data_IF_981870275468
#
_entry.id   IF_981870275468
#
_cell.length_a   1.000
_cell.length_b   1.000
_cell.length_c   1.000
_cell.angle_alpha   90.00
_cell.angle_beta   90.00
_cell.angle_gamma   90.00
#
_symmetry.space_group_name_H-M   'P 1'
#
loop_
_entity.id
_entity.type
_entity.pdbx_description
1 polymer ?
#
# COMPACT_ATOMS: atom_id res chain seq x y z
N UNK A 1 3.90 30.69 5.35
CA UNK A 1 3.40 28.94 5.44
C UNK A 1 2.73 28.46 4.63
N UNK A 2 2.12 28.16 3.74
CA UNK A 2 0.02 27.56 3.71
C UNK A 2 0.58 25.94 3.38
N UNK A 3 0.10 25.38 4.53
CA UNK A 3 0.20 24.26 4.13
C UNK A 3 -1.66 23.73 3.60
N UNK A 4 -1.64 23.15 2.52
CA UNK A 4 -2.77 22.88 1.46
C UNK A 4 -3.13 21.37 2.46
N UNK A 5 -3.95 21.48 3.31
CA UNK A 5 -4.63 19.87 3.77
C UNK A 5 -5.72 19.88 2.45
N UNK A 6 -5.55 18.46 1.78
CA UNK A 6 -6.32 17.99 0.71
C UNK A 6 -7.36 17.29 1.48
N UNK A 7 -8.16 17.75 2.45
CA UNK A 7 -9.43 16.94 2.83
C UNK A 7 -10.67 17.38 1.99
N UNK A 8 -10.74 16.82 0.78
CA UNK A 8 -12.01 17.08 0.30
C UNK A 8 -11.72 15.97 -0.51
N UNK A 9 -13.00 15.43 -1.13
CA UNK A 9 -13.70 14.62 -1.74
C UNK A 9 -13.09 13.96 -3.61
N UNK A 10 -12.17 14.75 -3.43
CA UNK A 10 -11.89 15.07 -5.14
C UNK A 10 -10.21 14.27 -5.12
N UNK A 11 -9.73 14.48 -3.84
CA UNK A 11 -8.18 14.19 -3.32
C UNK A 11 -7.10 12.76 -4.12
N UNK A 12 -8.58 11.71 -4.23
CA UNK A 12 -7.33 10.39 -4.42
C UNK A 12 -7.73 10.24 -6.08
N UNK A 13 -8.49 10.54 -6.94
CA UNK A 13 -8.61 10.50 -8.63
C UNK A 13 -7.59 11.44 -9.20
N UNK A 14 -7.73 12.62 -8.36
CA UNK A 14 -6.56 13.61 -8.79
C UNK A 14 -5.31 13.31 -8.84
N UNK A 15 -4.80 12.79 -7.91
CA UNK A 15 -3.55 12.50 -7.53
C UNK A 15 -3.25 11.28 -8.39
N UNK A 16 -4.02 10.17 -8.10
CA UNK A 16 -4.09 9.07 -9.21
C UNK A 16 -3.35 9.33 -10.66
N UNK A 17 -5.08 10.45 -11.12
CA UNK A 17 -4.78 11.26 -12.56
C UNK A 17 -3.23 11.79 -13.04
N UNK A 18 -2.77 12.93 -11.73
CA UNK A 18 -1.57 13.27 -11.97
C UNK A 18 -0.37 12.19 -11.76
N UNK A 19 -0.13 11.66 -11.01
CA UNK A 19 0.75 10.46 -11.41
C UNK A 19 0.42 9.73 -12.35
N UNK A 20 -0.18 9.29 -13.04
CA UNK A 20 -0.31 8.27 -14.48
C UNK A 20 -0.05 9.35 -15.48
N UNK A 21 -0.36 10.78 -15.40
CA UNK A 21 -0.34 11.85 -16.47
C UNK A 21 1.18 12.01 -16.58
N UNK A 22 2.08 12.61 -15.27
CA UNK A 22 3.80 12.33 -15.10
C UNK A 22 4.14 11.69 -15.50
N UNK A 23 3.86 10.23 -14.90
CA UNK A 23 4.40 9.33 -16.15
C UNK A 23 4.48 8.85 -17.39
N UNK A 24 3.05 8.93 -18.15
CA UNK A 24 2.93 8.93 -19.42
C UNK A 24 3.63 9.96 -20.04
N UNK A 25 4.02 11.19 -19.79
CA UNK A 25 4.82 12.43 -20.59
C UNK A 25 6.12 12.40 -20.15
N UNK A 26 6.61 11.40 -19.15
CA UNK A 26 7.98 10.63 -19.71
C UNK A 26 7.77 9.61 -19.69
N UNK A 27 7.28 8.48 -20.38
CA UNK A 27 7.11 7.23 -21.28
C UNK A 27 8.37 7.12 -21.56
N UNK A 28 9.29 7.78 -22.35
CA UNK A 28 10.57 7.14 -22.80
C UNK A 28 11.82 6.87 -21.93
N UNK A 29 11.79 5.52 -21.49
CA UNK A 29 12.64 4.58 -20.80
C UNK A 29 11.81 4.04 -19.63
N UNK A 30 10.63 4.79 -19.57
CA UNK A 30 9.90 4.17 -17.93
C UNK A 30 8.52 3.19 -18.03
N UNK A 31 8.50 2.16 -19.27
CA UNK A 31 7.72 1.60 -19.84
C UNK A 31 6.79 0.95 -18.27
N UNK A 32 8.17 0.08 -17.63
CA UNK A 32 8.09 -0.74 -16.67
C UNK A 32 7.50 0.05 -15.31
N UNK A 33 7.69 0.74 -15.44
CA UNK A 33 6.91 1.90 -14.37
C UNK A 33 5.34 2.39 -14.65
N UNK A 34 4.83 2.48 -15.79
CA UNK A 34 4.15 2.65 -16.46
C UNK A 34 3.11 1.44 -16.18
N UNK A 35 3.97 0.48 -16.73
CA UNK A 35 2.68 -0.76 -16.35
C UNK A 35 2.51 -0.66 -15.04
N UNK A 36 3.25 -0.60 -14.04
CA UNK A 36 3.10 -1.03 -12.54
C UNK A 36 2.49 0.11 -11.75
N UNK A 37 2.22 1.03 -12.65
CA UNK A 37 1.63 2.23 -12.07
C UNK A 37 -0.33 1.90 -12.51
N UNK A 38 -0.06 1.23 -13.68
CA UNK A 38 -1.60 0.92 -14.51
C UNK A 38 -2.39 -0.33 -13.80
N UNK A 39 -0.96 -1.42 -13.71
CA UNK A 39 -1.28 -2.46 -13.21
C UNK A 39 -2.05 -2.90 -11.33
N UNK A 40 -0.56 -1.74 -10.71
CA UNK A 40 -0.67 -2.32 -9.18
C UNK A 40 -0.87 -0.99 -8.67
N UNK A 41 -1.23 0.12 -9.13
CA UNK A 41 -1.93 1.27 -7.88
C UNK A 41 -3.35 0.88 -8.25
N UNK A 42 -4.12 0.92 -6.45
CA UNK A 42 -5.37 1.05 -6.19
C UNK A 42 -5.50 2.71 -5.40
N UNK A 43 -5.68 3.51 -5.54
CA UNK A 43 -5.65 4.63 -4.98
C UNK A 43 -4.46 5.26 -4.85
N UNK A 44 -4.34 5.09 -3.70
CA UNK A 44 -3.14 5.44 -2.77
C UNK A 44 -2.12 4.66 -2.60
N UNK A 45 -2.32 3.26 -2.63
CA UNK A 45 -1.64 1.94 -2.08
C UNK A 45 -1.08 1.27 -3.82
N UNK A 46 0.05 0.93 -3.63
CA UNK A 46 1.16 0.17 -4.94
C UNK A 46 1.10 -0.89 -4.13
N UNK A 47 0.37 -2.22 -4.94
CA UNK A 47 0.60 -3.13 -4.95
C UNK A 47 1.53 -3.76 -6.22
N UNK A 48 2.48 -4.73 -5.88
CA UNK A 48 3.11 -5.24 -7.82
C UNK A 48 4.01 -6.33 -7.37
N UNK A 49 3.76 -7.57 -7.79
CA UNK A 49 4.48 -8.67 -7.63
C UNK A 49 5.75 -9.21 -8.86
N UNK A 50 7.05 -9.75 -8.27
CA UNK A 50 7.66 -9.31 -9.19
C UNK A 50 8.12 -11.06 -8.68
N UNK A 51 9.27 -11.79 -9.52
CA UNK A 51 9.37 -13.11 -10.25
C UNK A 51 10.57 -13.33 -9.14
N UNK A 52 11.47 -11.82 -8.75
CA UNK A 52 12.99 -11.88 -7.80
C UNK A 52 13.43 -11.01 -7.08
N UNK A 53 13.85 -11.19 -6.42
CA UNK A 53 14.27 -10.59 -5.50
C UNK A 53 15.23 -8.79 -6.02
N UNK A 54 16.02 -9.36 -7.21
CA UNK A 54 16.88 -8.12 -8.14
C UNK A 54 16.06 -7.23 -9.09
N UNK A 55 14.99 -7.60 -9.49
CA UNK A 55 14.30 -7.21 -9.94
C UNK A 55 12.79 -6.26 -9.13
N UNK A 56 12.55 -6.88 -7.76
CA UNK A 56 12.02 -6.03 -6.62
C UNK A 56 12.73 -4.83 -6.33
N UNK A 57 14.19 -5.07 -6.21
CA UNK A 57 15.48 -3.81 -5.73
C UNK A 57 15.12 -2.68 -7.21
N UNK A 58 15.20 -3.12 -8.20
CA UNK A 58 15.45 -2.39 -9.62
C UNK A 58 13.83 -1.72 -9.41
N UNK A 59 13.10 -2.37 -9.25
CA UNK A 59 11.76 -1.75 -9.67
C UNK A 59 11.42 -0.40 -8.49
N UNK A 60 11.30 -0.76 -7.34
CA UNK A 60 11.17 0.10 -6.16
C UNK A 60 12.65 1.43 -6.70
N UNK A 61 13.89 1.03 -6.56
CA UNK A 61 14.18 2.22 -7.06
C UNK A 61 14.51 3.20 -8.13
N UNK A 62 13.54 2.40 -9.07
CA UNK A 62 13.45 3.02 -10.55
C UNK A 62 11.32 4.24 -10.14
N UNK A 63 11.12 3.37 -9.23
CA UNK A 63 9.27 4.33 -9.00
C UNK A 63 9.96 4.78 -7.87
N UNK A 64 10.54 5.16 -7.09
CA UNK A 64 10.49 6.39 -6.37
C UNK A 64 11.72 7.18 -7.44
N UNK A 65 12.47 7.20 -8.15
CA UNK A 65 13.11 8.20 -8.76
C UNK A 65 12.37 8.98 -9.86
N UNK A 66 11.65 7.99 -10.78
CA UNK A 66 10.39 8.80 -11.76
C UNK A 66 9.14 9.82 -10.57
N UNK A 67 9.14 8.78 -9.57
CA UNK A 67 7.66 9.79 -8.84
C UNK A 67 8.41 10.55 -8.18
N UNK A 68 9.83 11.04 -7.63
CA UNK A 68 10.71 11.57 -6.94
C UNK A 68 10.71 13.17 -8.13
N UNK A 69 10.71 12.86 -9.60
CA UNK A 69 10.79 14.14 -10.47
C UNK A 69 9.52 14.57 -10.67
N UNK A 70 7.97 13.99 -10.40
CA UNK A 70 6.54 14.65 -10.29
C UNK A 70 6.34 15.03 -8.65
N UNK A 71 7.53 14.97 -7.81
CA UNK A 71 6.92 15.47 -6.64
C UNK A 71 6.22 14.45 -5.81
N UNK A 72 6.26 13.35 -6.27
CA UNK A 72 5.40 12.20 -5.64
C UNK A 72 6.41 11.07 -4.74
N UNK A 73 6.21 10.73 -3.46
CA UNK A 73 7.10 10.04 -2.67
C UNK A 73 6.32 8.99 -1.86
N UNK A 74 6.54 7.91 -2.66
CA UNK A 74 5.78 6.27 -2.08
C UNK A 74 6.47 6.21 -0.61
N UNK A 75 5.62 6.13 0.64
CA UNK A 75 6.30 5.70 1.70
C UNK A 75 5.59 4.31 2.30
N UNK A 76 6.25 4.25 3.61
CA UNK A 76 5.61 2.87 4.08
C UNK A 76 5.68 1.08 3.37
N UNK A 77 7.12 1.30 2.54
CA UNK A 77 7.55 -0.14 1.84
C UNK A 77 7.42 -1.05 2.37
N UNK A 78 6.96 -2.17 2.49
CA UNK A 78 6.63 -3.67 2.67
C UNK A 78 7.13 -4.44 1.74
N UNK A 79 7.60 -5.96 1.79
CA UNK A 79 7.91 -6.90 1.10
C UNK A 79 7.78 -8.16 1.69
N UNK A 80 7.45 -9.12 1.16
CA UNK A 80 7.61 -10.80 1.84
C UNK A 80 8.71 -11.17 1.68
N UNK A 81 9.62 -10.88 1.17
CA UNK A 81 11.37 -10.58 0.98
C UNK A 81 12.32 -9.60 1.80
N UNK A 82 12.87 -9.87 3.01
CA UNK A 82 12.95 -8.65 3.59
C UNK A 82 14.12 -7.74 2.65
N UNK A 83 15.12 -8.60 1.76
CA UNK A 83 16.38 -8.58 1.01
C UNK A 83 15.66 -7.35 0.16
N UNK A 84 14.25 -7.26 -0.33
CA UNK A 84 13.87 -6.71 -1.06
C UNK A 84 13.67 -4.73 -0.87
N UNK A 85 13.46 -4.89 0.31
CA UNK A 85 13.71 -2.71 0.57
C UNK A 85 14.53 -2.96 1.82
N UNK A 86 15.68 -3.69 1.72
CA UNK A 86 16.81 -3.70 2.80
C UNK A 86 17.33 -2.46 2.91
N UNK A 87 18.12 -1.93 1.00
CA UNK A 87 18.50 -1.22 1.02
C UNK A 87 17.56 0.53 1.13
N UNK A 88 16.69 0.38 1.38
CA UNK A 88 15.62 1.69 1.68
C UNK A 88 16.06 2.66 2.97
N UNK A 89 16.01 4.01 2.57
CA UNK A 89 15.87 4.25 4.06
C UNK A 89 14.70 3.87 5.26
N UNK A 90 15.05 3.90 6.52
CA UNK A 90 14.20 3.69 7.79
C UNK A 90 13.08 4.73 7.35
N UNK A 91 12.62 5.49 6.97
CA UNK A 91 11.47 6.96 6.52
C UNK A 91 10.93 6.41 5.57
N UNK A 92 11.59 5.05 5.00
CA UNK A 92 10.70 4.79 3.80
C UNK A 92 10.01 3.52 3.90
N UNK A 93 10.58 3.10 4.90
CA UNK A 93 9.89 1.69 5.35
C UNK A 93 8.86 1.54 6.17
N UNK A 94 7.52 0.33 6.29
CA UNK A 94 6.42 0.48 6.74
C UNK A 94 7.37 0.04 8.82
N UNK A 95 6.86 0.88 9.88
CA UNK A 95 6.80 0.85 10.95
C UNK A 95 6.72 -0.59 11.43
N UNK A 96 5.51 -1.22 10.74
CA UNK A 96 5.38 -2.66 11.00
C UNK A 96 6.37 -3.45 10.59
N UNK A 97 6.74 -3.50 9.47
CA UNK A 97 7.92 -4.31 9.27
C UNK A 97 9.07 -3.86 9.79
N UNK A 98 9.37 -2.67 10.11
CA UNK A 98 10.87 -2.32 10.76
C UNK A 98 10.63 -3.05 12.33
N UNK A 99 9.39 -2.80 13.12
CA UNK A 99 9.03 -3.43 14.18
C UNK A 99 9.01 -5.26 13.85
N UNK A 100 8.75 -6.16 13.08
CA UNK A 100 8.88 -7.40 12.78
C UNK A 100 10.38 -7.79 12.51
N UNK A 101 10.70 -7.20 12.16
CA UNK A 101 12.35 -7.15 12.30
C UNK A 101 13.43 -7.47 13.01
N UNK A 102 12.70 -6.51 14.40
CA UNK A 102 13.31 -6.56 15.78
C UNK A 102 13.11 -7.37 16.39
N UNK A 103 11.65 -7.51 16.33
CA UNK A 103 11.35 -8.43 17.88
C UNK A 103 11.01 -9.98 17.34
N UNK A 104 11.35 -10.28 15.94
CA UNK A 104 11.46 -12.00 15.22
C UNK A 104 10.97 -13.01 15.68
N UNK A 105 10.00 -12.95 16.82
CA UNK A 105 8.71 -13.81 17.48
C UNK A 105 7.51 -13.22 16.67
N UNK A 106 7.66 -11.62 16.88
CA UNK A 106 6.10 -11.22 16.67
C UNK A 106 6.19 -10.03 15.29
N UNK A 107 5.41 -10.94 14.57
CA UNK A 107 4.92 -10.12 12.67
C UNK A 107 4.16 -9.23 13.26
N UNK A 108 3.71 -8.03 13.08
CA UNK A 108 2.57 -7.00 12.85
C UNK A 108 2.75 -7.47 11.21
N UNK A 109 0.98 -7.24 11.10
CA UNK A 109 0.78 -7.33 10.16
C UNK A 109 0.53 -5.88 9.13
N UNK A 110 0.95 -5.55 7.90
CA UNK A 110 0.52 -4.65 7.16
C UNK A 110 -0.73 -4.79 6.74
N UNK A 111 -1.52 -3.34 7.52
CA UNK A 111 -3.03 -2.82 7.01
C UNK A 111 -2.94 -2.28 5.31
N UNK A 112 -4.48 -3.26 4.76
CA UNK A 112 -3.62 -3.10 3.44
C UNK A 112 -5.32 -3.28 2.89
N UNK A 113 -6.19 -2.32 2.51
CA UNK A 113 -7.38 -1.85 1.59
C UNK A 113 -8.28 -3.16 2.28
N UNK A 114 -8.66 -2.39 3.95
CA UNK A 114 -9.29 -2.98 4.80
C UNK A 114 -8.59 -4.55 5.32
N UNK A 115 -7.66 -5.20 4.87
CA UNK A 115 -6.92 -6.65 5.59
C UNK A 115 -6.11 -6.38 6.09
N UNK A 116 -5.24 -7.19 6.57
CA UNK A 116 -4.00 -7.14 7.35
C UNK A 116 -3.33 -8.39 6.59
N UNK A 117 -1.81 -7.82 5.72
CA UNK A 117 -0.87 -8.63 5.30
C UNK A 117 -0.01 -9.00 6.08
N UNK A 118 0.46 -10.60 6.25
CA UNK A 118 1.42 -11.19 7.02
C UNK A 118 2.56 -11.29 5.98
N UNK A 119 3.57 -10.03 5.90
CA UNK A 119 4.46 -9.98 4.61
C UNK A 119 5.30 -11.49 4.54
N UNK A 120 5.98 -11.69 5.88
CA UNK A 120 6.57 -12.98 5.91
C UNK A 120 6.45 -14.57 4.90
N UNK A 121 5.05 -14.73 5.47
CA UNK A 121 4.37 -15.70 4.94
C UNK A 121 3.49 -15.89 3.99
N UNK A 122 3.49 -14.58 3.18
CA UNK A 122 2.90 -14.04 2.44
C UNK A 122 1.26 -14.82 1.91
N UNK A 123 0.76 -14.05 3.43
CA UNK A 123 -0.94 -14.21 4.08
C UNK A 123 -1.89 -13.36 4.07
N UNK A 124 -2.84 -13.00 3.62
CA UNK A 124 -3.69 -11.92 3.71
C UNK A 124 -4.79 -12.89 4.95
N UNK A 125 -4.96 -11.91 6.14
CA UNK A 125 -5.54 -11.84 7.36
C UNK A 125 -6.76 -10.94 7.18
N UNK A 126 -8.20 -11.13 7.40
CA UNK A 126 -9.31 -10.50 8.33
C UNK A 126 -9.59 -10.54 9.27
N UNK A 127 -9.96 -9.59 10.04
CA UNK A 127 -10.32 -9.24 11.50
C UNK A 127 -11.82 -9.91 11.34
N UNK A 128 -12.27 -11.27 11.78
CA UNK A 128 -14.06 -11.70 11.87
C UNK A 128 -14.14 -11.85 13.38
N UNK A 129 -15.63 -10.81 13.22
CA UNK A 129 -16.18 -10.61 14.69
C UNK A 129 -17.25 -10.99 14.31
N UNK A 130 -17.85 -12.17 15.26
CA UNK A 130 -19.04 -12.84 14.78
C UNK A 130 -19.97 -12.31 15.96
N UNK A 131 -20.73 -11.24 15.28
CA UNK A 131 -21.55 -10.82 16.11
C UNK A 131 -23.25 -11.50 16.15
N UNK A 132 -23.10 -12.07 17.15
CA UNK A 132 -24.31 -13.22 17.90
C UNK A 132 -26.15 -12.20 17.43
N UNK A 133 -26.69 -12.90 16.78
CA UNK A 133 -28.53 -12.34 16.47
C UNK A 133 -28.81 -13.36 16.82
N UNK A 134 -29.84 -13.93 16.99
CA UNK A 134 -30.83 -14.44 17.45
C UNK A 134 -32.07 -14.84 16.46
N UNK A 135 -32.29 -13.63 15.92
CA UNK A 135 -33.42 -13.60 14.62
C UNK A 135 -32.85 -12.85 13.05
N UNK A 136 -33.00 -13.77 12.41
CA UNK A 136 -32.37 -12.60 10.98
C UNK A 136 -33.88 -11.60 10.82
N UNK A 137 -33.43 -10.54 10.79
CA UNK A 137 -34.70 -9.27 10.48
C UNK A 137 -33.72 -8.11 10.49
N UNK A 138 -34.06 -7.22 9.37
CA UNK A 138 -33.50 -6.45 8.72
C UNK A 138 -33.24 -5.31 10.00
N UNK A 139 -34.01 -5.17 11.41
CA UNK A 139 -33.24 -4.47 12.26
C UNK A 139 -32.11 -4.80 12.94
N UNK A 140 -31.60 -5.95 13.19
CA UNK A 140 -31.17 -7.11 13.98
C UNK A 140 -29.53 -6.65 12.82
N UNK A 141 -30.10 -7.20 11.30
CA UNK A 141 -29.03 -6.70 10.51
C UNK A 141 -28.58 -5.14 10.41
N UNK A 142 -29.08 -4.49 10.86
CA UNK A 142 -28.45 -2.82 10.64
C UNK A 142 -27.58 -2.57 12.02
N UNK A 143 -28.27 -2.72 12.90
CA UNK A 143 -27.08 -3.09 14.34
C UNK A 143 -25.68 -3.58 14.33
N UNK A 144 -26.14 -4.93 13.86
CA UNK A 144 -25.02 -5.57 13.47
C UNK A 144 -23.67 -4.46 12.37
N UNK A 145 -24.43 -3.97 11.34
CA UNK A 145 -23.19 -3.51 10.41
C UNK A 145 -23.57 -1.72 10.57
N UNK A 146 -23.91 -1.51 11.62
CA UNK A 146 -23.44 -0.21 12.74
C UNK A 146 -22.59 -0.25 14.06
N UNK A 147 -22.57 -1.43 14.38
CA UNK A 147 -21.37 -1.82 15.21
C UNK A 147 -20.49 -1.53 14.52
N UNK A 148 -19.15 -0.49 15.76
CA UNK A 148 -18.13 -0.60 15.09
C UNK A 148 -16.70 -1.72 15.23
N UNK A 149 -15.95 -1.75 14.00
CA UNK A 149 -15.31 -3.10 13.45
C UNK A 149 -13.88 -2.76 14.36
#
# INVERSE_FOLDING_TARGET
MASLALWNTCSPCCASFALKKHVTDNKKGNEEVLKTIEEGFFVDNCLYSVRTVVEGKKLILKLRSVLAEGGFNIRQWASNDSKVIEDLPSEAKSENYEFSIMSDHDEKPEPMLGLRWRCRQDQLHYNYKPIPYDRINLKNVYKVLASPV
#
